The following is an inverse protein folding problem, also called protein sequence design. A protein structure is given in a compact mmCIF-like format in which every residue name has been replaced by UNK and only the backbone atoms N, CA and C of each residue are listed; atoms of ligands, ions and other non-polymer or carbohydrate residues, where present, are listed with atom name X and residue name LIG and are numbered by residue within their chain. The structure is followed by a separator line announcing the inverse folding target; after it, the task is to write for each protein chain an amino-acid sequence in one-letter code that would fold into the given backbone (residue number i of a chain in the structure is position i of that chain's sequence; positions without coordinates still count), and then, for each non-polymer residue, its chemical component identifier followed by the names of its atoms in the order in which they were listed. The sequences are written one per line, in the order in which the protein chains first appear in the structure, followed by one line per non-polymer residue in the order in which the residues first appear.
data_IF_527352429832
#
_entry.id   IF_527352429832
#
_cell.length_a   1.000
_cell.length_b   1.000
_cell.length_c   1.000
_cell.angle_alpha   90.00
_cell.angle_beta   90.00
_cell.angle_gamma   90.00
#
_symmetry.space_group_name_H-M   'P 1'
#
loop_
_entity.id
_entity.type
_entity.pdbx_description
1 polymer ?
#
# COMPACT_ATOMS: atom_id res chain seq x y z
N UNK A 1 15.36 3.50 24.27
CA UNK A 1 14.96 3.63 23.25
C UNK A 1 15.01 4.84 23.04
N UNK A 2 16.22 4.56 21.88
CA UNK A 2 16.88 5.83 21.03
C UNK A 2 16.22 5.99 19.29
N UNK A 3 15.61 7.17 19.07
CA UNK A 3 14.48 8.02 17.75
C UNK A 3 16.35 7.91 17.31
N UNK A 4 15.96 7.60 16.10
CA UNK A 4 17.14 7.65 14.86
C UNK A 4 16.21 8.45 13.96
N UNK A 5 15.16 8.49 13.30
CA UNK A 5 14.93 9.18 12.42
C UNK A 5 13.15 9.55 12.38
N UNK A 6 12.54 10.86 11.93
CA UNK A 6 11.38 11.29 11.90
C UNK A 6 11.17 11.35 10.14
N UNK A 7 9.90 10.42 10.01
CA UNK A 7 9.91 10.93 8.67
C UNK A 7 7.98 11.05 8.31
N UNK A 8 7.68 12.37 8.19
CA UNK A 8 6.46 12.91 7.98
C UNK A 8 5.82 12.55 6.99
N UNK A 9 5.76 11.34 6.26
CA UNK A 9 5.19 10.70 5.24
C UNK A 9 5.30 9.49 5.24
N UNK A 10 4.17 8.87 4.11
CA UNK A 10 4.50 7.17 4.09
C UNK A 10 6.15 6.59 3.80
N UNK A 11 6.31 5.52 4.37
CA UNK A 11 7.88 5.02 4.66
C UNK A 11 7.89 3.22 4.10
N UNK A 12 9.10 3.18 4.02
CA UNK A 12 8.80 1.87 2.93
C UNK A 12 8.31 0.61 4.04
N UNK A 13 8.24 0.52 5.24
CA UNK A 13 7.58 -0.36 6.03
C UNK A 13 5.83 -0.14 5.38
N UNK A 14 5.72 0.86 4.88
CA UNK A 14 4.20 0.79 4.66
C UNK A 14 3.38 -0.37 4.60
N UNK A 15 3.80 -1.40 3.25
CA UNK A 15 3.33 -2.03 2.37
C UNK A 15 2.93 -3.28 3.20
N UNK A 16 3.60 -3.55 4.10
CA UNK A 16 4.03 -4.82 5.41
C UNK A 16 3.28 -4.38 6.35
N UNK A 17 3.19 -3.02 6.92
CA UNK A 17 1.92 -2.85 8.23
C UNK A 17 0.41 -2.83 7.48
N UNK A 18 0.46 -2.21 5.85
CA UNK A 18 -1.34 -2.67 5.92
C UNK A 18 -1.33 -4.34 5.30
N UNK A 19 -0.27 -5.06 4.98
CA UNK A 19 -0.69 -6.61 5.22
C UNK A 19 -0.74 -7.05 6.42
N UNK A 20 -0.35 -6.78 7.01
CA UNK A 20 -0.51 -7.52 8.55
C UNK A 20 -1.17 -7.03 9.22
N UNK A 21 -1.98 -6.00 8.45
CA UNK A 21 -3.43 -6.16 8.87
C UNK A 21 -3.91 -4.38 9.90
N UNK A 22 -3.01 -3.58 9.83
CA UNK A 22 -3.19 -1.88 10.24
C UNK A 22 -3.47 -1.25 9.02
N UNK A 23 -5.03 -0.87 8.78
CA UNK A 23 -5.21 -0.33 7.65
C UNK A 23 -5.17 1.16 8.00
N UNK A 24 -3.80 1.38 7.50
CA UNK A 24 -3.43 3.26 7.87
C UNK A 24 -4.16 3.79 7.11
N UNK A 25 -4.34 3.27 5.61
CA UNK A 25 -5.54 4.05 4.16
C UNK A 25 -7.05 4.86 5.35
N UNK A 26 -7.52 3.63 5.53
CA UNK A 26 -8.92 4.04 5.86
C UNK A 26 -8.98 4.79 6.95
N UNK A 27 -7.98 4.71 8.19
CA UNK A 27 -7.89 5.32 9.23
C UNK A 27 -7.56 6.97 8.88
N UNK A 28 -6.45 6.97 8.08
CA UNK A 28 -6.30 8.52 7.30
C UNK A 28 -7.31 8.76 6.68
N UNK A 29 -8.36 8.15 5.57
CA UNK A 29 -9.50 8.69 5.09
C UNK A 29 -10.16 8.97 6.12
N UNK A 30 -10.35 8.08 6.94
CA UNK A 30 -11.30 8.28 8.40
C UNK A 30 -10.86 10.08 8.69
N UNK A 31 -9.90 10.05 8.85
CA UNK A 31 -9.66 11.41 9.81
C UNK A 31 -9.67 12.66 8.73
N UNK A 32 -9.04 12.11 7.90
CA UNK A 32 -9.33 13.37 6.41
C UNK A 32 -10.96 14.17 6.82
N UNK A 33 -11.69 13.05 6.89
CA UNK A 33 -13.34 13.30 7.01
C UNK A 33 -14.01 13.51 8.67
N UNK A 34 -13.13 13.88 9.30
CA UNK A 34 -13.31 14.34 10.79
C UNK A 34 -13.68 12.88 10.98
N UNK A 35 -13.92 11.91 11.08
CA UNK A 35 -13.94 11.18 11.81
C UNK A 35 -12.66 10.40 13.30
N UNK A 36 -13.12 9.78 13.80
CA UNK A 36 -12.16 9.20 15.07
C UNK A 36 -11.48 8.25 14.30
N UNK A 37 -10.23 7.99 14.51
CA UNK A 37 -9.11 6.79 14.10
C UNK A 37 -9.13 6.10 14.80
N UNK A 38 -10.31 4.90 14.71
CA UNK A 38 -10.45 3.26 14.96
C UNK A 38 -8.74 2.85 15.00
N UNK A 39 -8.66 2.64 16.61
CA UNK A 39 -7.36 2.15 16.70
C UNK A 39 -7.20 0.26 17.20
N UNK A 40 -8.66 0.22 17.61
CA UNK A 40 -9.15 -1.41 17.74
C UNK A 40 -8.79 -2.43 16.14
N UNK A 41 -8.33 -1.50 14.94
CA UNK A 41 -8.89 -1.90 13.94
C UNK A 41 -6.87 -1.86 13.59
N UNK A 42 -6.63 -1.20 14.18
CA UNK A 42 -4.83 -1.07 14.04
C UNK A 42 -4.02 -2.07 14.41
N UNK A 43 -4.90 -3.50 14.52
CA UNK A 43 -4.37 -4.75 14.88
C UNK A 43 -3.06 -5.17 14.14
N UNK A 44 -2.14 -5.56 14.45
CA UNK A 44 -0.83 -6.35 13.59
C UNK A 44 -0.62 -7.61 13.55
N UNK A 45 -1.53 -8.59 12.59
CA UNK A 45 -1.35 -10.32 12.50
C UNK A 45 0.34 -9.75 12.59
N UNK A 46 0.96 -11.12 13.91
CA UNK A 46 1.99 -11.90 13.47
C UNK A 46 2.27 -12.81 12.29
N UNK A 47 3.80 -12.96 12.05
CA UNK A 47 3.97 -13.73 11.10
C UNK A 47 3.72 -13.15 9.39
N UNK A 48 4.20 -12.29 9.38
CA UNK A 48 2.88 -11.81 7.89
C UNK A 48 4.92 -11.09 7.39
N UNK A 49 5.15 -11.58 6.53
CA UNK A 49 6.80 -11.05 5.72
C UNK A 49 6.31 -10.15 4.40
N UNK A 50 7.25 -9.42 4.17
CA UNK A 50 7.22 -8.72 2.55
C UNK A 50 8.19 -8.60 2.32
N UNK A 51 8.22 -9.09 0.83
CA UNK A 51 9.10 -9.69 -0.50
C UNK A 51 8.73 -8.28 -1.38
N UNK A 52 10.04 -7.49 -1.23
CA UNK A 52 9.52 -6.25 -2.73
C UNK A 52 10.57 -7.00 -3.60
N UNK A 53 9.56 -6.97 -4.60
CA UNK A 53 10.51 -7.05 -5.94
C UNK A 53 9.99 -6.20 -7.09
N UNK A 54 10.39 -6.16 -8.06
CA UNK A 54 10.33 -5.02 -9.11
C UNK A 54 10.28 -5.74 -10.24
N UNK A 55 8.96 -5.55 -10.99
CA UNK A 55 8.31 -6.28 -12.34
C UNK A 55 8.71 -5.13 -13.43
N UNK A 56 8.99 -5.19 -14.48
CA UNK A 56 8.45 -3.86 -15.48
C UNK A 56 7.31 -3.68 -15.74
N UNK A 57 6.62 -2.97 -15.14
CA UNK A 57 5.49 -2.15 -15.50
C UNK A 57 5.36 -1.14 -17.00
N UNK A 58 4.85 -1.78 -18.05
CA UNK A 58 4.76 -1.22 -18.87
C UNK A 58 3.67 -0.36 -19.40
N UNK A 59 3.55 1.06 -20.05
CA UNK A 59 2.51 1.68 -20.65
C UNK A 59 2.22 1.55 -22.13
N UNK A 60 1.20 1.28 -23.09
CA UNK A 60 1.10 1.29 -23.94
C UNK A 60 -0.14 1.97 -24.71
N UNK A 61 -0.64 2.22 -26.13
CA UNK A 61 -1.04 3.17 -26.32
C UNK A 61 -2.51 1.59 -26.43
N UNK A 62 -3.63 2.19 -26.34
CA UNK A 62 -4.75 0.98 -26.13
C UNK A 62 -5.47 0.46 -27.86
N UNK A 63 -4.72 0.94 -28.54
CA UNK A 63 -5.30 0.55 -29.71
C UNK A 63 -3.89 -1.04 -30.00
N UNK A 64 -2.70 -1.00 -29.10
CA UNK A 64 -1.86 -1.91 -28.95
C UNK A 64 -2.48 -3.45 -28.92
N UNK A 65 -3.57 -2.88 -28.01
CA UNK A 65 -4.15 -4.25 -27.24
C UNK A 65 -5.33 -4.68 -28.27
N UNK A 66 -6.08 -3.80 -29.33
CA UNK A 66 -6.78 -4.11 -30.22
C UNK A 66 -6.47 -5.10 -31.46
N UNK A 67 -5.03 -4.24 -32.18
CA UNK A 67 -4.02 -5.53 -32.61
C UNK A 67 -3.88 -6.46 -32.54
N UNK A 68 -3.32 -6.89 -31.18
CA UNK A 68 -3.04 -8.58 -30.86
C UNK A 68 -4.26 -9.27 -30.89
N UNK A 69 -5.50 -9.12 -30.67
CA UNK A 69 -7.06 -9.98 -30.82
C UNK A 69 -7.29 -10.10 -32.20
N UNK A 70 -6.53 -9.68 -33.00
CA UNK A 70 -6.80 -9.97 -34.43
C UNK A 70 -6.01 -10.69 -35.11
N UNK A 71 -4.64 -11.04 -34.06
CA UNK A 71 -3.59 -11.58 -34.82
C UNK A 71 -4.07 -13.42 -33.91
N UNK A 72 -4.94 -13.64 -33.11
CA UNK A 72 -5.18 -14.78 -32.73
C UNK A 72 -6.81 -15.58 -33.19
#
# INVERSE_FOLDING_TARGET
MLITELNMRVAGAFALSEAAGADLIAQTVNRLFGRPVDHDWLAYRPGVFLTKYTETLTSGDASAITALREQL
#
